data_IF_841455324544
#
_entry.id   IF_841455324544
#
_cell.length_a   1.000
_cell.length_b   1.000
_cell.length_c   1.000
_cell.angle_alpha   90.00
_cell.angle_beta   90.00
_cell.angle_gamma   90.00
#
_symmetry.space_group_name_H-M   'P 1'
#
loop_
_entity.id
_entity.type
_entity.pdbx_description
1 polymer ?
#
# COMPACT_ATOMS: atom_id res chain seq x y z
N UNK A 1 44.73 -2.07 -22.14
CA UNK A 1 44.26 -3.36 -21.99
C UNK A 1 43.02 -2.98 -20.53
N UNK A 2 41.79 -2.90 -21.12
CA UNK A 2 40.99 -2.66 -20.04
C UNK A 2 40.61 -3.06 -18.63
N UNK A 3 40.89 -2.11 -17.53
CA UNK A 3 40.15 -2.80 -16.47
C UNK A 3 38.68 -2.55 -16.21
N UNK A 4 37.78 -3.62 -16.67
CA UNK A 4 36.47 -3.82 -16.62
C UNK A 4 35.77 -3.98 -15.17
N UNK A 5 35.85 -2.92 -14.31
CA UNK A 5 35.47 -2.93 -12.88
C UNK A 5 33.55 -3.56 -13.19
N UNK A 6 33.71 -4.69 -12.28
CA UNK A 6 32.53 -5.13 -12.81
C UNK A 6 31.30 -4.40 -11.70
N UNK A 7 30.74 -3.47 -12.26
CA UNK A 7 29.71 -2.92 -12.47
C UNK A 7 28.65 -3.93 -11.89
N UNK A 8 28.44 -4.58 -10.46
CA UNK A 8 27.57 -4.98 -10.03
C UNK A 8 26.70 -4.20 -9.19
N UNK A 9 26.11 -4.02 -10.82
CA UNK A 9 24.95 -2.83 -10.03
C UNK A 9 24.05 -3.76 -9.12
N UNK A 10 23.85 -3.62 -8.26
CA UNK A 10 22.88 -4.02 -6.66
C UNK A 10 21.62 -4.03 -7.30
N UNK A 11 20.87 -5.42 -7.65
CA UNK A 11 19.69 -5.65 -8.20
C UNK A 11 18.90 -5.02 -6.73
N UNK A 12 18.36 -3.87 -7.03
CA UNK A 12 16.87 -3.28 -6.64
C UNK A 12 16.38 -4.59 -6.39
N UNK A 13 15.67 -5.38 -5.20
CA UNK A 13 14.95 -6.52 -5.17
C UNK A 13 13.76 -5.74 -5.30
N UNK A 14 12.79 -5.82 -6.37
CA UNK A 14 11.56 -4.63 -6.16
C UNK A 14 10.29 -5.67 -5.14
N UNK A 15 10.27 -7.12 -4.77
CA UNK A 15 10.00 -7.64 -4.12
C UNK A 15 9.47 -7.47 -2.99
N UNK A 16 10.31 -7.18 -1.67
CA UNK A 16 10.49 -6.93 -0.88
C UNK A 16 9.56 -5.88 -0.52
N UNK A 17 9.51 -4.70 -1.03
CA UNK A 17 8.57 -3.69 -0.76
C UNK A 17 6.79 -4.32 -1.14
N UNK A 18 7.04 -5.14 -2.33
CA UNK A 18 5.67 -5.46 -2.73
C UNK A 18 4.81 -6.52 -2.06
N UNK A 19 6.07 -7.04 -1.22
CA UNK A 19 5.55 -8.62 0.14
C UNK A 19 4.95 -8.17 1.34
N UNK A 20 5.35 -6.55 1.68
CA UNK A 20 4.83 -5.86 2.66
C UNK A 20 3.59 -5.31 2.61
N UNK A 21 3.10 -5.09 1.51
CA UNK A 21 1.76 -4.33 1.38
C UNK A 21 0.42 -5.83 0.80
N UNK A 22 1.19 -6.93 0.39
CA UNK A 22 0.49 -8.09 0.18
C UNK A 22 0.70 -8.65 1.49
N UNK A 23 1.72 -8.67 2.32
CA UNK A 23 1.07 -9.15 3.88
C UNK A 23 0.38 -8.44 4.56
N UNK A 24 0.38 -7.12 4.86
CA UNK A 24 -0.43 -6.40 4.93
C UNK A 24 -1.83 -5.97 4.63
N UNK A 25 -2.03 -6.88 3.24
CA UNK A 25 -3.65 -6.43 2.61
C UNK A 25 -4.11 -8.23 3.26
N UNK A 26 -3.17 -9.35 3.28
CA UNK A 26 -3.79 -10.78 3.75
C UNK A 26 -3.99 -10.54 5.15
N UNK A 27 -3.75 -9.47 6.16
CA UNK A 27 -2.94 -10.04 8.03
C UNK A 27 -5.25 -9.12 7.76
N UNK A 28 -5.19 -7.85 7.16
CA UNK A 28 -5.89 -6.89 6.90
C UNK A 28 -7.19 -7.40 6.56
N UNK A 29 -7.61 -8.85 5.30
CA UNK A 29 -8.63 -9.61 5.54
C UNK A 29 -8.92 -10.29 6.37
N UNK A 30 -7.72 -11.45 6.96
CA UNK A 30 -7.94 -12.28 8.34
C UNK A 30 -8.03 -11.55 9.26
N UNK A 31 -7.94 -10.05 9.57
CA UNK A 31 -8.87 -9.95 10.84
C UNK A 31 -9.90 -9.37 10.82
N UNK A 32 -9.96 -8.78 9.61
CA UNK A 32 -11.80 -8.59 9.30
C UNK A 32 -12.73 -9.86 9.23
N UNK A 33 -12.27 -11.25 8.64
CA UNK A 33 -12.87 -12.34 9.11
C UNK A 33 -12.94 -12.57 10.52
N UNK A 34 -11.97 -12.56 11.34
CA UNK A 34 -11.93 -13.38 12.64
C UNK A 34 -12.65 -11.95 13.40
N UNK A 35 -13.42 -10.68 13.37
CA UNK A 35 -13.72 -9.80 13.84
C UNK A 35 -14.60 -9.15 13.09
N UNK A 36 -15.82 -9.98 12.60
CA UNK A 36 -16.99 -9.58 11.77
C UNK A 36 -17.76 -8.04 12.24
N UNK A 37 -17.68 -7.65 13.47
CA UNK A 37 -17.95 -6.73 13.97
C UNK A 37 -17.25 -5.69 14.26
N UNK A 38 -15.35 -5.70 13.42
CA UNK A 38 -15.05 -4.53 13.93
C UNK A 38 -14.57 -3.67 12.33
N UNK A 39 -14.52 -2.52 12.18
CA UNK A 39 -14.28 -2.03 10.99
C UNK A 39 -13.02 -1.90 11.41
N UNK A 40 -12.02 -2.45 10.36
CA UNK A 40 -10.64 -1.54 10.58
C UNK A 40 -10.30 -0.80 9.07
N UNK A 41 -10.68 0.79 9.48
CA UNK A 41 -10.62 1.53 8.99
C UNK A 41 -9.49 2.33 8.15
N UNK A 42 -8.41 1.63 8.45
CA UNK A 42 -6.69 2.31 8.53
C UNK A 42 -6.13 0.75 7.41
N UNK A 43 -6.66 -0.07 7.05
CA UNK A 43 -6.11 -1.45 6.71
C UNK A 43 -6.38 -0.94 4.99
N UNK A 44 -7.06 -0.55 4.70
CA UNK A 44 -7.00 0.01 3.10
C UNK A 44 -5.84 0.97 2.82
N UNK A 45 -5.63 2.16 3.60
CA UNK A 45 -4.56 2.95 3.84
C UNK A 45 -3.27 2.79 3.82
N UNK A 46 -3.48 1.90 4.97
CA UNK A 46 -1.62 1.24 5.34
C UNK A 46 -1.52 0.39 3.89
N UNK A 47 -2.61 -0.63 3.40
CA UNK A 47 -2.10 -1.84 2.16
C UNK A 47 -1.49 -0.72 1.09
N UNK A 48 -2.33 0.67 1.18
CA UNK A 48 -1.88 1.18 -0.57
C UNK A 48 -0.94 1.97 -0.18
N UNK A 49 -0.36 2.33 0.86
CA UNK A 49 0.74 3.39 1.14
C UNK A 49 1.93 2.49 1.38
N UNK A 50 2.25 0.95 1.59
CA UNK A 50 3.41 -0.24 1.94
C UNK A 50 4.56 0.04 1.32
N UNK A 51 4.01 0.10 -0.07
CA UNK A 51 4.50 -0.55 -0.91
C UNK A 51 6.07 1.25 -1.31
N UNK A 52 5.55 2.39 -1.17
CA UNK A 52 6.36 3.04 -1.06
C UNK A 52 6.76 3.40 0.13
N UNK A 53 6.29 3.06 1.03
CA UNK A 53 6.88 3.30 3.14
C UNK A 53 7.67 2.15 2.97
N UNK A 54 7.80 1.47 2.28
CA UNK A 54 8.83 0.07 2.41
C UNK A 54 10.27 0.72 1.80
N UNK A 55 9.62 1.42 0.35
CA UNK A 55 11.13 1.62 -0.19
C UNK A 55 11.68 2.80 0.75
N UNK A 56 11.30 3.27 1.24
CA UNK A 56 11.85 4.28 2.34
C UNK A 56 12.62 4.15 3.36
N UNK A 57 11.57 3.00 4.26
CA UNK A 57 12.47 2.64 5.72
C UNK A 57 13.74 1.47 5.35
N UNK A 58 13.73 0.92 3.99
CA UNK A 58 14.72 0.14 3.75
C UNK A 58 16.21 0.81 3.49
N UNK A 59 16.18 2.35 3.32
CA UNK A 59 17.31 3.14 3.54
C UNK A 59 17.61 3.24 1.83
N UNK A 60 17.15 3.31 1.16
CA UNK A 60 16.88 3.48 -0.54
C UNK A 60 16.52 4.77 -1.16
N UNK A 61 16.38 5.83 0.12
CA UNK A 61 16.24 7.00 -0.56
C UNK A 61 15.38 7.89 -1.05
N UNK A 62 14.34 8.57 -1.91
CA UNK A 62 13.29 9.15 -1.95
C UNK A 62 13.36 8.36 -3.64
N UNK A 63 12.19 7.74 -4.00
CA UNK A 63 11.91 7.33 -5.24
C UNK A 63 11.79 8.58 -6.32
N UNK A 64 12.03 8.22 -7.42
CA UNK A 64 11.40 9.17 -8.71
C UNK A 64 10.31 9.20 -8.94
N UNK A 65 9.49 10.59 -9.57
CA UNK A 65 8.23 10.80 -9.27
C UNK A 65 7.49 9.39 -10.00
N UNK A 66 8.23 8.85 -11.06
CA UNK A 66 7.46 7.72 -11.60
C UNK A 66 7.35 6.40 -10.97
N UNK A 67 8.76 6.10 -10.46
CA UNK A 67 8.57 5.14 -9.30
C UNK A 67 7.83 5.18 -8.09
N UNK A 68 7.82 6.32 -7.61
CA UNK A 68 6.74 6.32 -6.51
C UNK A 68 5.39 6.69 -7.07
N UNK A 69 5.14 6.76 -8.62
CA UNK A 69 3.82 6.72 -8.84
C UNK A 69 3.36 5.12 -9.25
N UNK A 70 4.41 4.33 -9.72
CA UNK A 70 4.32 2.95 -9.83
C UNK A 70 4.61 1.97 -8.32
N UNK A 71 4.70 2.30 -7.50
CA UNK A 71 4.95 1.97 -6.11
C UNK A 71 3.47 2.43 -5.34
N UNK A 72 2.63 3.70 -5.49
CA UNK A 72 1.38 4.19 -5.13
C UNK A 72 0.31 3.30 -5.81
N UNK A 73 0.04 3.32 -7.13
CA UNK A 73 -0.45 2.27 -8.12
C UNK A 73 -0.47 0.55 -7.47
N UNK A 74 0.75 0.13 -7.46
CA UNK A 74 0.48 -1.01 -6.77
C UNK A 74 0.13 -1.20 -5.56
N UNK A 75 0.35 -0.72 -4.53
CA UNK A 75 -0.33 -0.37 -3.27
C UNK A 75 -1.42 -0.28 -3.40
N UNK A 76 -2.24 0.27 -4.13
CA UNK A 76 -3.41 0.68 -4.15
C UNK A 76 -4.17 -0.03 -4.79
N UNK A 77 -3.76 -1.18 -5.97
CA UNK A 77 -3.94 -2.28 -6.25
C UNK A 77 -4.22 -3.60 -5.23
N UNK A 78 -3.19 -2.78 -4.90
CA UNK A 78 -3.59 -4.69 -3.14
C UNK A 78 -4.76 -4.71 -2.42
N UNK A 79 -4.91 -2.94 -1.76
CA UNK A 79 -6.08 -2.74 -1.42
C UNK A 79 -7.13 -2.60 -2.01
N UNK A 80 -7.74 -2.43 -3.05
CA UNK A 80 -8.73 -2.09 -4.13
C UNK A 80 -9.07 -4.07 -3.80
N UNK A 81 -8.02 -4.89 -4.06
CA UNK A 81 -8.43 -6.49 -4.29
C UNK A 81 -8.93 -6.54 -2.92
N UNK A 82 -8.09 -6.60 -1.93
CA UNK A 82 -8.43 -6.84 -0.48
C UNK A 82 -9.82 -5.78 -0.29
N UNK A 83 -10.52 -4.81 -0.75
CA UNK A 83 -11.64 -4.41 -0.52
C UNK A 83 -12.37 -5.37 -1.17
N UNK A 84 -12.77 -5.26 -2.33
CA UNK A 84 -13.34 -6.17 -3.46
C UNK A 84 -13.87 -8.09 -2.26
N UNK A 85 -12.66 -8.29 -2.10
CA UNK A 85 -12.77 -9.42 -1.22
C UNK A 85 -13.37 -9.34 -0.27
N UNK A 86 -13.46 -8.49 0.85
CA UNK A 86 -13.81 -7.96 1.99
C UNK A 86 -15.90 -7.44 1.59
N UNK A 87 -16.20 -6.51 0.39
CA UNK A 87 -17.22 -6.31 -0.22
C UNK A 87 -17.56 -7.51 -0.65
N UNK A 88 -17.46 -8.50 -1.31
CA UNK A 88 -18.09 -9.58 -1.89
C UNK A 88 -18.12 -10.62 -0.31
N UNK A 89 -17.38 -10.47 0.81
CA UNK A 89 -18.08 -11.91 1.68
C UNK A 89 -18.55 -10.66 2.89
N UNK A 90 -19.46 -9.42 2.49
CA UNK A 90 -20.19 -8.73 4.06
C UNK A 90 -19.32 -8.61 4.74
N UNK A 91 -17.90 -8.19 4.63
CA UNK A 91 -16.74 -7.73 5.67
C UNK A 91 -16.42 -6.59 5.94
N UNK A 92 -17.30 -5.38 4.93
CA UNK A 92 -17.22 -3.95 5.08
C UNK A 92 -18.68 -3.74 5.96
N UNK A 93 -19.42 -4.19 6.75
CA UNK A 93 -20.91 -4.04 7.51
C UNK A 93 -20.41 -2.89 8.51
N UNK A 94 -18.98 -3.17 8.83
CA UNK A 94 -19.11 -2.12 10.20
C UNK A 94 -19.44 -0.40 10.15
N UNK A 95 -19.77 0.23 11.36
CA UNK A 95 -19.87 1.67 11.60
C UNK A 95 -18.83 2.48 10.63
N UNK A 96 -19.21 3.49 9.79
CA UNK A 96 -18.31 4.37 9.43
C UNK A 96 -17.64 5.73 10.09
N UNK A 97 -16.52 6.18 9.34
CA UNK A 97 -15.81 7.49 10.39
C UNK A 97 -16.31 8.32 9.22
N UNK A 98 -16.81 8.44 8.53
CA UNK A 98 -17.48 9.63 7.05
C UNK A 98 -19.06 9.18 7.50
N UNK A 99 -19.40 10.71 7.83
CA UNK A 99 -21.59 10.75 8.25
C UNK A 99 -22.27 10.57 6.88
N UNK A 100 -21.95 10.25 5.77
CA UNK A 100 -22.26 10.24 4.54
C UNK A 100 -22.35 9.14 3.57
N UNK A 101 -21.20 8.02 4.17
CA UNK A 101 -21.39 6.88 3.48
C UNK A 101 -21.23 5.46 3.49
N UNK A 102 -21.62 4.82 2.78
CA UNK A 102 -21.62 3.03 2.76
C UNK A 102 -20.02 2.49 3.19
N UNK A 103 -19.41 1.83 4.04
CA UNK A 103 -18.09 1.75 4.41
C UNK A 103 -17.19 0.95 3.61
N UNK A 104 -17.89 0.44 2.29
CA UNK A 104 -17.24 0.16 1.07
C UNK A 104 -16.41 1.43 0.29
N UNK A 105 -17.29 2.50 -0.01
CA UNK A 105 -17.09 3.90 -0.38
C UNK A 105 -16.42 4.69 0.14
N UNK A 106 -16.22 4.39 1.98
CA UNK A 106 -15.09 5.38 2.55
C UNK A 106 -13.97 4.29 2.41
N UNK A 107 -14.10 3.01 2.44
CA UNK A 107 -12.78 2.41 2.44
C UNK A 107 -11.90 2.61 1.12
N UNK A 108 -12.77 2.37 0.05
CA UNK A 108 -11.83 2.79 -1.22
C UNK A 108 -11.59 4.55 -0.92
N UNK A 109 -12.09 5.43 -1.12
CA UNK A 109 -11.46 6.69 -0.63
C UNK A 109 -10.06 6.55 0.65
N UNK A 110 -9.53 5.83 1.36
CA UNK A 110 -9.14 6.14 2.16
C UNK A 110 -8.44 5.14 1.54
N UNK A 111 -7.96 3.99 0.76
CA UNK A 111 -7.37 3.36 -0.14
C UNK A 111 -6.84 4.34 -1.20
N UNK A 112 -7.24 5.53 -1.72
CA UNK A 112 -6.60 6.35 -2.45
C UNK A 112 -6.21 7.73 -1.72
N UNK A 113 -6.64 7.65 -0.68
CA UNK A 113 -5.99 8.68 0.29
C UNK A 113 -4.56 8.09 0.74
N UNK A 114 -4.15 6.65 0.81
CA UNK A 114 -3.14 6.18 1.60
C UNK A 114 -2.22 6.05 0.59
N UNK A 115 -2.52 5.81 -0.81
CA UNK A 115 -1.63 5.81 -2.60
C UNK A 115 -1.48 7.13 -2.15
N UNK A 116 -2.03 8.47 -1.91
CA UNK A 116 -1.70 9.91 -2.18
C UNK A 116 -0.49 9.69 -1.13
N UNK A 117 -0.41 9.56 0.09
CA UNK A 117 0.46 9.98 1.06
C UNK A 117 1.88 8.86 0.87
N UNK A 118 1.18 7.81 0.03
CA UNK A 118 2.66 6.50 -0.11
C UNK A 118 3.39 7.66 -1.02
N UNK A 119 2.75 8.09 -2.39
CA UNK A 119 3.11 8.77 -3.15
C UNK A 119 4.23 10.13 -2.80
N UNK A 120 3.28 11.04 -1.82
CA UNK A 120 4.33 11.45 -1.24
C UNK A 120 5.22 11.87 -0.58
N UNK A 121 5.66 10.33 0.61
CA UNK A 121 6.39 9.58 1.20
C UNK A 121 7.56 9.42 0.27
N UNK A 122 7.16 8.57 -0.47
CA UNK A 122 7.92 8.10 -1.62
C UNK A 122 9.15 9.10 -2.20
N UNK A 123 8.62 10.55 -2.65
CA UNK A 123 9.09 11.50 -3.51
C UNK A 123 9.88 12.63 -2.24
N UNK A 124 9.13 12.68 -0.94
CA UNK A 124 10.07 13.72 -0.25
C UNK A 124 11.73 13.71 0.21
N UNK A 125 12.06 14.72 0.58
CA UNK A 125 13.75 14.90 0.21
C UNK A 125 14.09 14.69 -0.69
N UNK A 126 14.26 14.95 -1.54
CA UNK A 126 14.56 15.37 -2.86
C UNK A 126 14.88 16.73 -2.97
N UNK A 127 14.63 17.31 -2.54
CA UNK A 127 15.69 18.89 -2.33
C UNK A 127 17.05 18.74 -1.72
#
# INVERSE_FOLDING_TARGET
>A
MSNTTPERGAAHSPGKALYLSVGLAVLWVVLAFANPDTTFHLGAPLVAAAVALSHRTTGSGPLSPPAAAGAAVSGLTNALIATGILALNDKLEGGTLLPFGDATVETLLFAVGGAVVGFGVGVWGRR
#
